data_IF_082271535836
#
_entry.id   IF_082271535836
#
_cell.length_a   1.000
_cell.length_b   1.000
_cell.length_c   1.000
_cell.angle_alpha   90.00
_cell.angle_beta   90.00
_cell.angle_gamma   90.00
#
_symmetry.space_group_name_H-M   'P 1'
#
loop_
_entity.id
_entity.type
_entity.pdbx_description
1 polymer ?
#
# COMPACT_ATOMS: atom_id res chain seq x y z
N UNK A 1 54.09 -45.22 -30.00
CA UNK A 1 53.75 -44.54 -28.57
C UNK A 1 53.19 -43.12 -28.78
N UNK A 2 51.77 -42.89 -28.84
CA UNK A 2 51.40 -41.10 -29.27
C UNK A 2 50.41 -41.45 -28.16
N UNK A 3 50.09 -40.14 -27.01
CA UNK A 3 49.21 -40.37 -26.30
C UNK A 3 48.46 -39.59 -26.71
N UNK A 4 46.90 -39.91 -26.47
CA UNK A 4 45.87 -39.44 -27.17
C UNK A 4 45.12 -38.61 -25.59
N UNK A 5 45.67 -37.32 -26.32
CA UNK A 5 44.78 -36.40 -25.17
C UNK A 5 43.51 -36.11 -25.24
N UNK A 6 42.44 -36.96 -24.64
CA UNK A 6 41.11 -36.54 -24.22
C UNK A 6 41.04 -35.02 -23.19
N UNK A 7 40.20 -33.88 -23.97
CA UNK A 7 39.86 -32.50 -23.62
C UNK A 7 38.76 -33.53 -23.34
N UNK A 8 38.70 -33.31 -21.81
CA UNK A 8 37.08 -33.36 -21.84
C UNK A 8 36.20 -31.79 -21.65
N UNK A 9 35.38 -31.75 -22.16
CA UNK A 9 34.64 -30.01 -22.37
C UNK A 9 33.60 -30.36 -20.87
N UNK A 10 34.07 -29.77 -19.91
CA UNK A 10 33.11 -30.09 -18.67
C UNK A 10 32.45 -28.41 -19.65
N UNK A 11 30.92 -28.58 -19.35
CA UNK A 11 29.73 -28.09 -19.31
C UNK A 11 29.35 -27.09 -17.70
N UNK A 12 29.77 -25.86 -18.32
CA UNK A 12 29.57 -25.02 -16.67
C UNK A 12 28.19 -24.90 -17.28
N UNK A 13 27.44 -25.05 -16.47
CA UNK A 13 26.03 -24.96 -16.31
C UNK A 13 25.66 -24.30 -15.68
N UNK A 14 24.98 -23.47 -15.75
CA UNK A 14 24.85 -21.73 -14.99
C UNK A 14 22.98 -21.83 -14.79
N UNK A 15 23.46 -22.89 -13.38
CA UNK A 15 21.85 -23.27 -12.87
C UNK A 15 21.01 -21.95 -12.36
N UNK A 16 19.89 -21.63 -12.62
CA UNK A 16 19.31 -20.15 -12.34
C UNK A 16 17.97 -20.34 -12.62
N UNK A 17 17.36 -21.69 -13.58
CA UNK A 17 16.36 -20.97 -14.46
C UNK A 17 14.89 -21.64 -13.30
N UNK A 18 14.84 -22.55 -12.12
CA UNK A 18 14.02 -23.21 -12.02
C UNK A 18 13.42 -22.24 -11.28
N UNK A 19 13.72 -21.15 -10.63
CA UNK A 19 12.62 -19.59 -9.66
C UNK A 19 11.82 -19.57 -11.24
N UNK A 20 10.61 -19.39 -10.06
CA UNK A 20 9.46 -18.80 -10.36
C UNK A 20 8.67 -17.74 -9.95
N UNK A 21 8.38 -16.36 -10.19
CA UNK A 21 7.63 -15.47 -9.82
C UNK A 21 6.70 -16.20 -8.67
N UNK A 22 6.34 -15.88 -7.54
CA UNK A 22 5.26 -16.25 -6.86
C UNK A 22 4.10 -15.33 -5.90
N UNK A 23 4.91 -14.07 -5.58
CA UNK A 23 3.89 -13.21 -5.14
C UNK A 23 4.70 -11.81 -5.38
N UNK A 24 3.95 -11.05 -5.93
CA UNK A 24 3.81 -9.68 -6.27
C UNK A 24 3.52 -8.65 -5.76
N UNK A 25 4.59 -7.44 -4.89
CA UNK A 25 3.63 -6.85 -3.85
C UNK A 25 3.79 -5.13 -4.50
N UNK A 26 2.97 -3.70 -4.25
CA UNK A 26 3.16 -2.58 -4.02
C UNK A 26 2.38 -1.89 -3.24
N UNK A 27 2.85 -1.10 -2.57
CA UNK A 27 1.79 0.28 -1.82
C UNK A 27 1.48 0.93 -3.01
N UNK A 28 0.35 1.88 -2.62
CA UNK A 28 -0.38 2.92 -3.54
C UNK A 28 0.65 3.75 -4.40
N UNK A 29 1.95 4.26 -3.82
CA UNK A 29 2.68 5.35 -4.32
C UNK A 29 4.03 4.51 -5.15
N UNK A 30 3.95 3.02 -5.03
CA UNK A 30 5.38 2.37 -5.59
C UNK A 30 6.60 2.67 -4.70
N UNK A 31 6.07 3.28 -3.65
CA UNK A 31 7.74 3.21 -2.70
C UNK A 31 8.27 1.91 -2.25
N UNK A 32 7.66 1.14 -1.78
CA UNK A 32 7.52 0.02 -1.02
C UNK A 32 6.81 -1.32 -1.61
N UNK A 33 7.57 -1.70 -2.66
CA UNK A 33 7.53 -3.10 -3.67
C UNK A 33 8.09 -4.22 -3.32
N UNK A 34 7.68 -5.29 -3.61
CA UNK A 34 8.83 -6.42 -3.77
C UNK A 34 8.16 -7.67 -4.78
N UNK A 35 8.82 -8.62 -5.24
CA UNK A 35 8.57 -9.75 -5.47
C UNK A 35 9.16 -11.03 -4.93
N UNK A 36 8.34 -11.98 -4.19
CA UNK A 36 9.13 -12.99 -4.06
C UNK A 36 8.90 -14.00 -5.32
N UNK A 37 10.67 -14.84 -5.25
CA UNK A 37 10.68 -16.00 -6.33
C UNK A 37 10.36 -16.91 -5.46
N UNK A 38 10.28 -18.05 -6.14
CA UNK A 38 10.71 -19.62 -4.93
C UNK A 38 11.43 -20.43 -6.55
N UNK A 39 11.62 -21.26 -5.68
CA UNK A 39 12.53 -22.44 -6.73
C UNK A 39 11.22 -23.57 -6.73
N UNK A 40 11.05 -23.84 -8.03
CA UNK A 40 10.01 -24.82 -8.13
C UNK A 40 10.11 -26.32 -8.81
N UNK A 41 11.04 -26.89 -8.53
CA UNK A 41 11.97 -28.17 -9.14
C UNK A 41 11.70 -28.86 -7.85
N UNK A 42 12.23 -28.11 -6.64
CA UNK A 42 13.44 -28.79 -5.77
C UNK A 42 15.18 -28.81 -6.25
N UNK A 43 15.28 -28.26 -7.42
CA UNK A 43 16.75 -28.17 -7.32
C UNK A 43 17.27 -27.21 -6.54
N UNK A 44 18.41 -27.63 -6.36
CA UNK A 44 19.59 -27.26 -5.67
C UNK A 44 20.84 -27.05 -6.95
N UNK A 45 21.53 -26.00 -6.41
CA UNK A 45 22.54 -25.45 -7.27
C UNK A 45 22.08 -24.07 -8.19
N UNK A 46 20.85 -23.80 -7.90
CA UNK A 46 20.42 -22.59 -8.73
C UNK A 46 20.58 -20.93 -8.32
N UNK A 47 21.85 -21.68 -7.93
CA UNK A 47 22.56 -20.07 -7.33
C UNK A 47 22.85 -18.73 -8.25
N UNK A 48 23.28 -19.14 -9.61
CA UNK A 48 23.83 -18.03 -10.29
C UNK A 48 23.11 -17.45 -10.91
N UNK A 49 22.43 -16.52 -10.56
CA UNK A 49 21.73 -14.97 -10.85
C UNK A 49 22.94 -13.82 -10.97
N UNK A 50 23.85 -13.96 -10.52
CA UNK A 50 24.99 -12.39 -11.17
C UNK A 50 24.88 -12.59 -12.81
N UNK A 51 24.28 -11.31 -13.20
CA UNK A 51 24.55 -10.79 -14.82
C UNK A 51 23.20 -11.03 -14.95
N UNK A 52 22.41 -11.87 -14.58
CA UNK A 52 20.80 -11.75 -15.04
C UNK A 52 20.32 -11.02 -15.10
N UNK A 53 19.02 -10.79 -15.75
CA UNK A 53 17.91 -9.32 -15.63
C UNK A 53 16.91 -9.91 -14.97
N UNK A 54 16.10 -8.97 -14.22
CA UNK A 54 14.79 -8.86 -14.26
C UNK A 54 13.85 -7.40 -14.02
N UNK A 55 13.17 -7.31 -14.96
CA UNK A 55 12.70 -6.44 -15.77
C UNK A 55 10.97 -6.48 -15.59
N UNK A 56 10.57 -5.04 -15.61
CA UNK A 56 9.36 -4.49 -15.32
C UNK A 56 9.12 -3.91 -16.59
N UNK A 57 8.33 -4.20 -17.29
CA UNK A 57 7.87 -3.65 -18.27
C UNK A 57 6.42 -2.90 -18.84
N UNK A 58 5.76 -1.85 -18.80
CA UNK A 58 5.10 -1.44 -18.50
C UNK A 58 4.36 -0.18 -19.84
N UNK A 59 3.43 -0.68 -20.75
CA UNK A 59 2.92 0.35 -21.99
C UNK A 59 4.23 0.83 -22.77
N UNK A 60 5.00 -0.29 -23.00
CA UNK A 60 6.40 -0.35 -24.07
C UNK A 60 7.29 -0.09 -23.05
N UNK A 61 7.21 0.79 -22.24
CA UNK A 61 8.28 0.82 -21.43
C UNK A 61 8.80 0.15 -20.56
N UNK A 62 10.20 -0.47 -20.29
CA UNK A 62 10.79 -1.43 -19.81
C UNK A 62 11.78 -0.99 -18.95
N UNK A 63 11.86 -1.18 -17.17
CA UNK A 63 12.69 -0.90 -16.25
C UNK A 63 13.82 -2.43 -15.99
N UNK A 64 14.98 -2.11 -16.36
CA UNK A 64 15.76 -3.47 -15.58
C UNK A 64 16.54 -3.45 -14.77
N UNK A 65 16.49 -4.29 -13.72
CA UNK A 65 17.50 -4.82 -12.60
C UNK A 65 18.34 -5.78 -13.28
N UNK A 66 19.79 -5.44 -12.72
CA UNK A 66 20.71 -6.74 -13.08
C UNK A 66 21.16 -7.34 -11.93
N UNK A 67 21.22 -8.33 -11.53
CA UNK A 67 21.55 -9.11 -10.22
C UNK A 67 23.14 -8.95 -10.20
N UNK A 68 23.86 -8.54 -9.24
CA UNK A 68 25.17 -8.05 -8.82
C UNK A 68 25.98 -9.07 -8.37
N UNK A 69 25.21 -10.33 -7.33
CA UNK A 69 25.75 -11.26 -7.00
C UNK A 69 25.00 -12.19 -7.37
N UNK A 70 25.54 -13.56 -6.82
CA UNK A 70 25.01 -15.16 -6.99
C UNK A 70 24.46 -14.96 -5.74
N UNK A 71 23.26 -15.95 -5.67
CA UNK A 71 23.05 -16.50 -4.11
C UNK A 71 23.69 -17.34 -3.26
N UNK A 72 23.56 -17.32 -2.22
CA UNK A 72 24.31 -18.01 -1.33
C UNK A 72 23.99 -19.30 -1.63
N UNK A 73 24.64 -19.98 -2.31
CA UNK A 73 24.89 -21.27 -2.94
C UNK A 73 25.45 -22.85 -2.44
N UNK A 74 25.25 -24.06 -2.84
CA UNK A 74 26.35 -24.76 -3.04
C UNK A 74 27.74 -24.59 -3.60
N UNK A 75 28.56 -24.63 -3.34
CA UNK A 75 29.79 -24.17 -4.13
C UNK A 75 29.98 -26.18 -4.49
N UNK A 76 29.74 -26.35 -5.25
CA UNK A 76 30.39 -27.69 -5.92
C UNK A 76 31.91 -27.75 -5.86
N UNK A 77 32.99 -28.26 -5.46
CA UNK A 77 34.52 -27.90 -6.04
C UNK A 77 34.33 -30.00 -6.30
N UNK A 78 35.42 -30.35 -6.78
CA UNK A 78 35.97 -31.07 -7.00
C UNK A 78 36.03 -32.12 -5.61
N UNK A 79 35.76 -32.07 -4.48
CA UNK A 79 35.76 -32.32 -2.97
C UNK A 79 34.89 -32.63 -2.23
N UNK A 80 33.15 -32.30 -3.02
CA UNK A 80 32.65 -32.12 -2.71
C UNK A 80 31.62 -30.97 -3.07
N UNK A 81 30.26 -30.81 -2.22
CA UNK A 81 29.50 -29.59 -2.13
C UNK A 81 29.35 -29.22 -0.84
N UNK A 82 29.44 -27.77 -0.82
CA UNK A 82 29.07 -27.22 0.50
C UNK A 82 28.37 -26.21 0.61
N UNK A 83 27.12 -25.79 0.82
CA UNK A 83 26.75 -24.47 1.09
C UNK A 83 25.27 -24.85 1.26
N UNK A 84 24.33 -23.83 1.82
CA UNK A 84 23.14 -23.93 1.97
C UNK A 84 22.28 -24.34 0.47
N UNK A 85 21.48 -25.58 0.29
CA UNK A 85 20.65 -25.83 -1.02
C UNK A 85 19.79 -24.80 -1.45
N UNK A 86 19.36 -24.51 -2.66
CA UNK A 86 18.40 -23.50 -3.19
C UNK A 86 16.92 -24.21 -3.39
N UNK A 87 17.18 -25.86 -3.22
CA UNK A 87 15.98 -26.67 -3.52
C UNK A 87 14.42 -25.87 -2.59
N UNK A 88 13.70 -25.49 -3.32
CA UNK A 88 12.47 -24.81 -2.85
C UNK A 88 12.72 -23.76 -1.31
N UNK A 89 13.64 -23.00 -1.94
CA UNK A 89 13.71 -22.07 -1.24
C UNK A 89 13.43 -20.76 -2.01
N UNK A 90 12.93 -19.72 -1.36
CA UNK A 90 12.87 -18.31 -1.67
C UNK A 90 13.55 -17.08 -1.92
N UNK A 91 13.30 -16.23 -3.05
CA UNK A 91 14.21 -15.01 -2.72
C UNK A 91 13.28 -13.71 -2.86
N UNK A 92 13.83 -12.93 -2.24
CA UNK A 92 12.95 -11.65 -1.77
C UNK A 92 13.84 -10.79 -2.58
N UNK A 93 13.18 -10.24 -4.20
CA UNK A 93 13.44 -8.56 -4.51
C UNK A 93 12.59 -7.95 -3.61
N UNK A 94 13.64 -6.63 -3.45
CA UNK A 94 12.60 -5.78 -2.81
C UNK A 94 13.54 -4.27 -3.34
N UNK A 95 12.10 -3.02 -2.99
CA UNK A 95 12.82 -1.46 -3.55
C UNK A 95 13.53 -1.14 -2.36
N UNK A 96 13.87 0.05 -2.18
CA UNK A 96 14.59 0.18 -1.03
C UNK A 96 13.66 0.76 -0.38
N UNK A 97 12.36 1.68 -0.66
CA UNK A 97 11.62 1.84 0.22
C UNK A 97 11.25 0.55 1.13
N UNK A 98 10.93 -0.50 0.79
CA UNK A 98 10.95 -1.95 1.48
C UNK A 98 12.07 -2.27 2.69
N UNK A 99 13.17 -2.05 1.72
CA UNK A 99 14.08 -2.55 2.68
C UNK A 99 14.56 -1.50 4.00
N UNK A 100 14.15 -0.11 3.70
CA UNK A 100 13.40 0.80 4.95
C UNK A 100 13.15 0.76 6.04
N UNK A 101 12.00 -0.35 6.06
CA UNK A 101 11.27 -0.53 6.49
C UNK A 101 11.67 -1.83 7.88
N UNK A 102 12.85 -2.65 7.37
CA UNK A 102 13.79 -3.53 8.30
C UNK A 102 12.90 -4.32 8.96
N UNK A 103 11.66 -5.07 7.94
CA UNK A 103 11.41 -6.20 8.18
C UNK A 103 11.72 -7.63 8.18
N UNK A 104 12.01 -7.67 6.70
CA UNK A 104 13.14 -8.68 6.20
C UNK A 104 14.17 -8.56 5.88
N UNK A 105 14.90 -8.85 5.55
CA UNK A 105 16.43 -8.26 4.69
C UNK A 105 16.31 -8.66 3.43
N UNK A 106 15.87 -7.83 2.35
CA UNK A 106 15.98 -8.33 0.98
C UNK A 106 17.70 -9.30 0.65
N UNK A 107 17.35 -10.02 -0.22
CA UNK A 107 18.19 -10.74 -1.20
C UNK A 107 18.73 -9.61 -2.29
N UNK A 108 18.13 -9.05 -3.19
CA UNK A 108 18.08 -7.98 -3.98
C UNK A 108 17.29 -6.79 -3.53
N UNK A 109 17.78 -5.98 -3.89
CA UNK A 109 17.59 -3.98 -4.24
C UNK A 109 17.54 -3.60 -5.04
N UNK A 110 15.96 -3.55 -5.41
CA UNK A 110 15.39 -2.52 -6.90
C UNK A 110 15.25 -1.30 -6.49
N UNK A 111 15.28 -0.21 -6.95
CA UNK A 111 14.66 1.02 -7.38
C UNK A 111 12.91 0.87 -6.48
N UNK A 112 13.39 2.40 -6.13
CA UNK A 112 11.62 2.51 -6.25
C UNK A 112 10.74 2.64 -7.41
N UNK A 113 9.44 2.19 -7.26
CA UNK A 113 8.41 2.53 -8.70
C UNK A 113 9.18 1.50 -9.82
N UNK A 114 9.78 0.48 -9.57
CA UNK A 114 10.12 -0.25 -9.82
C UNK A 114 9.25 -0.90 -11.16
N UNK A 115 8.20 -1.19 -10.18
CA UNK A 115 7.02 -1.96 -10.63
C UNK A 115 5.65 -1.10 -10.68
N UNK A 116 4.62 -1.50 -11.96
CA UNK A 116 4.22 0.08 -12.37
C UNK A 116 2.56 -0.91 -11.49
N UNK A 117 1.96 -0.27 -10.86
CA UNK A 117 1.05 -0.46 -10.21
C UNK A 117 -0.65 -0.73 -10.72
N UNK A 118 -0.57 -0.29 -12.22
CA UNK A 118 -1.81 -0.17 -13.12
C UNK A 118 -1.66 -1.38 -13.98
N UNK A 119 -0.69 -2.60 -14.36
CA UNK A 119 -0.34 -3.19 -15.16
C UNK A 119 1.17 -3.18 -15.38
N UNK A 120 1.36 -4.98 -15.37
CA UNK A 120 3.00 -4.40 -16.03
C UNK A 120 3.49 -6.35 -16.49
N UNK A 121 4.14 -6.51 -17.51
CA UNK A 121 4.96 -7.91 -17.28
C UNK A 121 6.22 -8.02 -16.45
N UNK A 122 6.27 -8.52 -15.46
CA UNK A 122 7.79 -9.15 -15.17
C UNK A 122 8.24 -9.81 -15.75
N UNK A 123 9.40 -9.91 -15.85
CA UNK A 123 10.46 -10.86 -16.47
C UNK A 123 11.72 -11.33 -15.74
N UNK A 124 11.66 -12.25 -15.24
CA UNK A 124 12.73 -13.31 -14.73
C UNK A 124 13.54 -13.67 -16.02
N UNK A 125 14.96 -13.03 -16.12
CA UNK A 125 16.24 -13.69 -16.86
C UNK A 125 15.81 -14.38 -18.28
N UNK A 126 14.05 -13.92 -18.78
CA UNK A 126 13.94 -14.69 -19.93
C UNK A 126 13.26 -16.14 -19.56
N UNK A 127 13.29 -16.80 -18.29
CA UNK A 127 13.32 -17.78 -17.88
C UNK A 127 11.71 -18.09 -16.96
N UNK A 128 11.01 -16.81 -16.41
CA UNK A 128 9.65 -16.77 -16.14
C UNK A 128 9.27 -15.60 -16.24
N UNK A 129 8.39 -15.24 -16.78
CA UNK A 129 7.06 -14.31 -16.44
C UNK A 129 5.55 -14.25 -16.05
N UNK A 130 5.67 -13.17 -15.42
CA UNK A 130 3.87 -12.72 -14.84
C UNK A 130 3.24 -11.44 -15.17
N UNK A 131 2.14 -11.84 -16.17
CA UNK A 131 1.48 -10.46 -16.61
C UNK A 131 0.46 -10.50 -15.86
N UNK A 132 0.12 -8.99 -15.67
CA UNK A 132 -0.44 -8.47 -14.87
C UNK A 132 -1.55 -7.32 -14.88
N UNK A 133 -3.04 -6.87 -14.45
CA UNK A 133 -3.57 -5.66 -14.93
C UNK A 133 -3.93 -5.15 -14.45
N UNK A 134 -3.30 -5.31 -12.41
CA UNK A 134 -3.24 -4.12 -11.83
C UNK A 134 -2.62 -4.85 -10.30
N UNK A 135 -1.87 -4.20 -9.30
CA UNK A 135 -1.51 -4.57 -8.37
C UNK A 135 -2.67 -4.57 -7.23
N UNK A 136 -3.44 -5.07 -6.17
CA UNK A 136 -3.62 -4.14 -4.94
C UNK A 136 -2.32 -3.34 -4.21
N UNK A 137 -2.89 -2.29 -4.15
CA UNK A 137 -2.36 -0.94 -3.38
C UNK A 137 -2.79 -0.94 -1.70
N UNK A 138 -3.83 -1.38 -1.01
CA UNK A 138 -4.40 -1.69 0.14
C UNK A 138 -2.88 -1.53 1.32
N UNK A 139 -2.06 -1.87 0.58
CA UNK A 139 -0.95 -1.96 2.23
C UNK A 139 -1.20 -3.32 2.44
N UNK A 140 -1.98 -4.30 2.41
CA UNK A 140 -1.99 -5.63 3.07
C UNK A 140 -2.21 -6.88 2.19
N UNK A 141 -2.29 -6.71 1.02
CA UNK A 141 -2.70 -8.00 -0.10
C UNK A 141 -1.91 -7.58 -1.27
N UNK A 142 -1.21 -9.08 -1.66
CA UNK A 142 -0.11 -8.86 -2.61
C UNK A 142 -1.16 -9.90 -4.10
N UNK A 143 -0.13 -10.07 -4.95
CA UNK A 143 -0.98 -10.65 -5.78
C UNK A 143 0.00 -11.89 -6.23
N UNK A 144 -0.87 -13.28 -5.96
CA UNK A 144 0.21 -14.29 -6.45
C UNK A 144 -0.01 -14.33 -8.49
N UNK A 145 1.21 -15.56 -8.74
CA UNK A 145 1.44 -15.76 -10.12
C UNK A 145 0.45 -15.79 -11.05
N UNK A 146 -0.72 -16.43 -10.33
CA UNK A 146 -2.02 -16.92 -11.26
C UNK A 146 -3.22 -15.59 -10.73
N UNK A 147 -2.58 -14.42 -10.75
CA UNK A 147 -3.57 -13.54 -10.71
C UNK A 147 -4.82 -13.19 -9.37
N UNK A 148 -4.66 -14.35 -8.31
CA UNK A 148 -5.18 -14.37 -7.45
C UNK A 148 -4.62 -13.18 -6.24
N UNK A 149 -5.77 -12.29 -5.43
CA UNK A 149 -5.09 -11.62 -4.68
C UNK A 149 -5.51 -11.77 -3.11
N UNK A 150 -3.93 -12.46 -2.80
CA UNK A 150 -3.31 -12.97 -1.22
C UNK A 150 -2.94 -12.17 -0.50
N UNK A 151 -2.77 -12.59 1.13
CA UNK A 151 -1.95 -11.73 2.18
C UNK A 151 -0.54 -11.11 1.83
N UNK A 152 -0.27 -10.32 2.12
CA UNK A 152 1.22 -9.74 1.84
C UNK A 152 2.35 -10.36 2.76
N UNK A 153 3.32 -11.63 1.73
CA UNK A 153 4.18 -11.98 2.64
C UNK A 153 5.56 -11.91 1.85
N UNK A 154 6.38 -11.03 2.21
CA UNK A 154 7.55 -11.13 1.97
C UNK A 154 8.49 -11.79 2.53
N UNK A 155 8.89 -13.26 1.94
CA UNK A 155 10.10 -14.36 2.07
C UNK A 155 11.11 -14.10 1.84
N UNK A 156 12.51 -13.79 2.54
CA UNK A 156 13.71 -13.79 1.79
C UNK A 156 14.35 -15.34 1.68
N UNK A 157 15.74 -15.46 1.00
CA UNK A 157 16.32 -16.51 0.92
C UNK A 157 16.85 -17.56 2.17
N UNK A 158 16.99 -16.62 3.50
CA UNK A 158 17.15 -17.28 4.60
C UNK A 158 15.71 -18.11 5.33
N UNK A 159 15.11 -17.89 4.76
CA UNK A 159 13.63 -18.46 5.33
C UNK A 159 13.16 -17.45 5.98
N UNK A 160 13.20 -15.91 6.19
CA UNK A 160 12.27 -14.91 7.12
C UNK A 160 11.62 -14.48 6.44
N UNK A 161 10.35 -14.46 6.82
CA UNK A 161 9.26 -13.66 6.55
C UNK A 161 8.88 -12.80 7.35
N UNK A 162 7.45 -12.08 6.80
CA UNK A 162 7.24 -10.70 7.40
C UNK A 162 6.22 -10.53 5.97
N UNK A 163 5.08 -10.01 6.79
CA UNK A 163 4.16 -8.93 6.14
C UNK A 163 4.54 -7.68 6.31
N UNK A 164 3.95 -6.73 5.34
CA UNK A 164 4.57 -5.12 5.18
C UNK A 164 3.02 -4.89 5.84
N UNK A 165 3.40 -4.01 7.02
CA UNK A 165 2.33 -3.45 7.87
C UNK A 165 2.09 -1.77 7.04
N UNK A 166 2.17 -1.84 6.15
CA UNK A 166 1.41 -0.73 5.55
C UNK A 166 0.11 -0.09 6.42
N UNK A 167 0.12 0.58 7.84
CA UNK A 167 -0.88 1.03 7.97
C UNK A 167 -1.80 1.87 6.49
N UNK A 168 -3.00 1.07 6.92
CA UNK A 168 -4.21 1.47 6.06
C UNK A 168 -4.36 3.14 6.17
N UNK A 169 -4.42 3.66 4.81
CA UNK A 169 -4.70 5.45 5.36
C UNK A 169 -5.66 5.86 6.83
N UNK A 170 -5.61 6.77 7.10
CA UNK A 170 -6.43 6.48 8.52
C UNK A 170 -6.52 7.64 8.06
N UNK A 171 -7.80 8.74 7.79
CA UNK A 171 -8.28 10.23 7.45
C UNK A 171 -8.87 10.77 8.93
N UNK A 172 -9.19 9.76 9.72
CA UNK A 172 -10.13 10.01 11.04
C UNK A 172 -9.28 11.31 11.82
N UNK A 173 -9.95 12.01 12.37
CA UNK A 173 -9.60 13.50 12.95
C UNK A 173 -10.87 14.79 12.22
N UNK A 174 -9.84 15.42 13.28
CA UNK A 174 -10.55 17.10 13.12
C UNK A 174 -9.15 17.53 12.18
N UNK A 175 -10.07 18.25 11.49
CA UNK A 175 -9.24 19.10 9.86
C UNK A 175 -9.35 21.07 9.97
N UNK A 176 -8.62 20.97 9.70
CA UNK A 176 -8.98 23.05 9.47
C UNK A 176 -8.52 23.47 7.84
N UNK A 177 -9.04 24.25 8.07
CA UNK A 177 -8.09 25.22 6.52
C UNK A 177 -6.43 25.22 6.55
N UNK A 178 -6.03 25.11 5.24
CA UNK A 178 -4.58 25.01 5.44
C UNK A 178 -4.39 26.56 4.67
N UNK A 179 -3.19 26.94 5.38
CA UNK A 179 -2.44 27.09 6.57
C UNK A 179 -3.11 26.65 7.68
N UNK A 180 -2.58 26.39 8.72
CA UNK A 180 -3.02 26.22 10.00
C UNK A 180 -4.10 27.83 11.28
N UNK A 181 -5.28 26.80 11.34
CA UNK A 181 -5.82 28.33 11.69
C UNK A 181 -6.17 29.42 11.37
N UNK A 182 -5.96 29.44 9.83
CA UNK A 182 -6.23 30.78 8.67
C UNK A 182 -7.57 30.89 8.77
N UNK A 183 -8.23 30.40 8.86
CA UNK A 183 -9.92 30.29 9.06
C UNK A 183 -10.66 29.66 10.38
N UNK A 184 -10.19 30.77 11.41
CA UNK A 184 -10.43 30.12 12.81
C UNK A 184 -12.38 30.30 12.72
N UNK A 185 -12.85 28.93 13.60
CA UNK A 185 -14.34 28.95 13.36
C UNK A 185 -14.31 28.05 11.92
N UNK A 186 -14.24 27.91 11.09
CA UNK A 186 -14.24 26.44 10.28
C UNK A 186 -13.36 24.96 10.63
N UNK A 187 -13.76 24.26 10.41
CA UNK A 187 -13.70 22.48 10.56
C UNK A 187 -14.49 21.65 10.15
N UNK A 188 -13.40 20.70 9.61
CA UNK A 188 -14.42 19.52 9.37
C UNK A 188 -13.66 18.30 9.77
N UNK A 189 -14.48 17.36 10.45
CA UNK A 189 -14.37 16.69 11.10
C UNK A 189 -14.47 14.65 10.14
N UNK A 190 -13.44 13.87 10.60
CA UNK A 190 -13.57 12.95 9.33
C UNK A 190 -13.83 11.66 11.19
N UNK A 191 -14.79 10.64 10.40
CA UNK A 191 -14.90 9.04 11.01
C UNK A 191 -14.88 9.06 9.75
N UNK A 192 -13.48 7.87 9.66
CA UNK A 192 -13.06 7.17 8.56
C UNK A 192 -13.02 5.57 8.13
N UNK A 193 -13.75 4.78 8.52
CA UNK A 193 -14.31 3.66 8.27
C UNK A 193 -14.11 2.77 7.03
N UNK A 194 -13.12 1.76 6.33
CA UNK A 194 -12.69 1.31 5.23
C UNK A 194 -12.80 1.93 3.83
N UNK A 195 -14.13 1.95 3.51
CA UNK A 195 -13.63 3.26 1.73
C UNK A 195 -15.16 4.16 2.48
N UNK A 196 -15.27 4.46 3.37
CA UNK A 196 -15.82 5.33 3.74
C UNK A 196 -15.51 6.46 4.76
N UNK A 197 -15.80 8.04 4.28
CA UNK A 197 -16.16 8.58 5.09
C UNK A 197 -17.17 9.48 5.54
N UNK A 198 -17.45 9.56 6.90
CA UNK A 198 -18.42 10.33 7.35
C UNK A 198 -17.88 11.62 7.93
N UNK A 199 -18.27 13.03 7.31
CA UNK A 199 -17.43 14.05 7.52
C UNK A 199 -18.61 15.40 8.77
N UNK A 200 -18.36 15.64 9.52
CA UNK A 200 -19.32 16.67 9.52
C UNK A 200 -18.49 17.74 9.76
N UNK A 201 -19.21 18.85 8.65
CA UNK A 201 -18.30 19.86 8.48
C UNK A 201 -18.81 21.23 9.49
N UNK A 202 -18.30 22.32 10.10
CA UNK A 202 -18.73 23.34 10.79
C UNK A 202 -18.16 24.79 9.87
N UNK A 203 -18.85 25.85 9.33
CA UNK A 203 -18.94 26.87 8.92
C UNK A 203 -20.05 27.51 9.11
N UNK A 204 -19.79 28.70 8.16
CA UNK A 204 -21.26 29.95 8.25
C UNK A 204 -22.02 30.28 7.15
N UNK A 205 -23.29 30.70 7.38
CA UNK A 205 -23.76 30.60 6.12
C UNK A 205 -23.62 32.02 5.65
N UNK A 206 -24.53 32.62 4.62
CA UNK A 206 -24.36 34.13 3.59
C UNK A 206 -24.83 34.82 4.71
N UNK A 207 -25.18 34.50 5.83
CA UNK A 207 -25.97 35.66 7.16
C UNK A 207 -25.01 35.52 7.87
N UNK A 208 -23.75 34.74 7.85
CA UNK A 208 -22.52 35.16 9.00
C UNK A 208 -23.19 34.02 10.35
N UNK A 209 -24.19 33.01 9.63
CA UNK A 209 -24.84 32.41 11.32
C UNK A 209 -23.98 31.07 11.25
N UNK A 210 -23.55 30.60 12.23
CA UNK A 210 -23.18 29.11 12.30
C UNK A 210 -24.12 28.20 11.69
N UNK A 211 -23.39 27.48 10.94
CA UNK A 211 -24.12 26.46 10.10
C UNK A 211 -23.29 25.12 10.00
N UNK A 212 -24.10 24.07 10.37
CA UNK A 212 -23.39 22.23 10.12
C UNK A 212 -23.73 21.71 9.10
N UNK A 213 -22.95 20.89 7.95
CA UNK A 213 -23.03 20.07 7.32
C UNK A 213 -22.70 18.76 7.32
N UNK A 214 -23.13 17.47 6.70
CA UNK A 214 -22.60 16.39 7.03
C UNK A 214 -23.09 15.97 5.51
N UNK A 215 -21.56 14.85 5.30
CA UNK A 215 -21.31 14.04 4.04
C UNK A 215 -21.26 12.46 4.47
N UNK A 216 -21.72 11.73 4.24
CA UNK A 216 -21.37 10.01 3.36
C UNK A 216 -20.61 10.10 2.47
N UNK A 217 -19.54 10.08 2.35
CA UNK A 217 -18.80 10.44 1.38
C UNK A 217 -17.88 8.84 1.41
N UNK A 218 -18.11 8.26 -0.23
CA UNK A 218 -17.63 6.35 -0.52
C UNK A 218 -16.54 7.06 -1.25
N UNK A 219 -15.23 5.89 -0.80
CA UNK A 219 -14.64 6.07 -2.20
C UNK A 219 -14.69 6.12 -3.38
N UNK A 220 -13.92 6.83 -4.59
CA UNK A 220 -14.30 7.09 -5.87
C UNK A 220 -12.78 6.62 -6.57
N UNK A 221 -11.65 7.23 -6.06
CA UNK A 221 -10.74 6.37 -6.56
C UNK A 221 -9.58 6.38 -5.60
N UNK A 222 -8.25 5.90 -6.07
CA UNK A 222 -7.53 6.28 -4.68
C UNK A 222 -7.31 7.56 -3.83
N UNK A 223 -7.04 7.10 -2.84
CA UNK A 223 -7.17 8.46 -1.68
C UNK A 223 -8.68 9.93 -2.33
N UNK A 224 -9.29 9.30 -3.12
CA UNK A 224 -10.61 10.28 -3.46
C UNK A 224 -11.82 9.85 -2.50
N UNK A 225 -12.79 10.51 -2.02
CA UNK A 225 -13.53 10.44 -1.43
C UNK A 225 -14.72 11.41 -1.53
N UNK A 226 -15.96 10.66 -2.28
CA UNK A 226 -17.00 11.88 -2.27
C UNK A 226 -18.28 11.61 -2.30
N UNK A 227 -19.50 12.19 -2.21
CA UNK A 227 -20.67 12.23 -0.93
C UNK A 227 -21.73 13.58 -1.46
N UNK A 228 -22.99 13.46 -0.97
CA UNK A 228 -23.88 14.39 -1.01
C UNK A 228 -23.41 15.58 -0.15
N UNK A 229 -23.64 16.66 0.25
CA UNK A 229 -23.53 17.39 1.51
C UNK A 229 -25.32 17.75 1.64
N UNK A 230 -24.96 16.98 3.17
CA UNK A 230 -27.08 17.52 3.69
C UNK A 230 -27.03 18.36 4.87
N UNK A 231 -27.97 19.42 4.76
CA UNK A 231 -28.09 20.24 6.16
C UNK A 231 -28.80 19.30 6.81
N UNK A 232 -29.38 19.10 7.90
CA UNK A 232 -29.78 18.40 8.94
C UNK A 232 -30.30 19.30 9.67
N UNK A 233 -31.73 19.54 10.17
CA UNK A 233 -32.45 19.79 10.93
C UNK A 233 -33.40 19.41 11.98
N UNK A 234 -33.56 19.74 12.99
CA UNK A 234 -34.28 18.75 13.81
C UNK A 234 -34.93 19.48 15.13
N UNK A 235 -35.61 18.46 15.91
CA UNK A 235 -36.13 18.99 17.43
C UNK A 235 -34.97 19.61 18.32
N UNK A 236 -35.35 20.46 19.06
CA UNK A 236 -34.30 21.02 20.65
C UNK A 236 -33.86 19.75 21.30
N UNK A 237 -32.62 19.63 21.76
CA UNK A 237 -31.98 18.98 22.15
C UNK A 237 -32.56 18.60 23.44
N UNK A 238 -33.79 18.90 24.02
CA UNK A 238 -34.01 18.86 25.03
C UNK A 238 -35.52 17.86 24.96
N UNK A 239 -35.70 17.54 23.57
CA UNK A 239 -36.93 17.23 23.18
C UNK A 239 -37.60 15.48 23.86
N UNK A 240 -38.81 15.39 24.17
CA UNK A 240 -39.03 14.44 24.90
C UNK A 240 -40.83 14.28 24.38
N UNK A 241 -41.08 12.91 23.96
CA UNK A 241 -40.33 12.08 23.49
C UNK A 241 -39.59 12.89 22.02
N UNK A 242 -38.23 12.20 21.50
CA UNK A 242 -37.52 12.92 20.45
C UNK A 242 -38.50 12.32 18.98
N UNK A 243 -39.50 13.65 18.65
CA UNK A 243 -40.09 13.24 17.14
C UNK A 243 -39.21 12.23 16.35
N UNK A 244 -39.59 10.94 15.54
CA UNK A 244 -38.92 10.25 14.72
C UNK A 244 -38.46 11.25 13.15
N UNK A 245 -37.86 10.79 12.32
CA UNK A 245 -37.04 11.33 11.17
C UNK A 245 -38.17 11.43 10.25
N UNK A 246 -38.37 12.51 9.86
CA UNK A 246 -39.77 12.85 8.41
C UNK A 246 -41.02 12.95 9.49
N UNK A 247 -40.87 12.81 10.20
CA UNK A 247 -42.55 13.12 11.47
C UNK A 247 -42.55 14.83 11.33
N UNK A 248 -43.90 15.18 11.91
CA UNK A 248 -44.57 16.56 11.91
C UNK A 248 -43.13 17.35 13.56
N UNK A 249 -42.47 17.57 13.18
CA UNK A 249 -42.00 18.16 14.43
C UNK A 249 -39.96 17.28 14.18
N UNK A 250 -40.13 16.82 13.74
CA UNK A 250 -38.96 15.22 13.87
C UNK A 250 -37.94 16.24 12.97
N UNK A 251 -36.72 15.22 12.90
CA UNK A 251 -35.46 16.04 12.36
C UNK A 251 -35.60 15.89 10.75
N UNK A 252 -35.17 16.61 9.69
CA UNK A 252 -34.92 16.74 8.40
C UNK A 252 -33.65 16.64 7.80
N UNK A 253 -33.14 16.28 6.71
CA UNK A 253 -31.76 16.01 6.11
C UNK A 253 -32.45 16.76 4.80
N UNK A 254 -31.85 17.66 4.10
CA UNK A 254 -31.80 18.47 2.77
C UNK A 254 -30.61 18.24 1.96
N UNK A 255 -30.62 17.55 0.72
CA UNK A 255 -29.35 17.54 -0.35
C UNK A 255 -29.36 19.32 -0.76
N UNK A 256 -28.13 20.10 -0.19
CA UNK A 256 -27.67 21.05 -0.39
C UNK A 256 -26.55 21.32 -1.42
N UNK A 257 -26.47 20.10 -1.92
CA UNK A 257 -24.24 20.22 -2.50
C UNK A 257 -23.88 19.13 -2.51
N UNK A 258 -22.83 19.03 -3.13
CA UNK A 258 -21.95 18.02 -3.27
C UNK A 258 -20.19 17.72 -2.56
N UNK A 259 -19.39 17.02 -2.44
CA UNK A 259 -17.93 17.07 -1.77
C UNK A 259 -17.36 16.19 -2.30
N UNK A 260 -15.93 16.41 -2.38
CA UNK A 260 -14.57 15.92 -2.97
C UNK A 260 -13.91 16.38 -1.88
N UNK A 261 -13.34 14.65 -0.95
CA UNK A 261 -12.15 14.60 -0.20
C UNK A 261 -11.36 14.23 -1.09
N UNK A 262 -9.73 14.87 -1.74
CA UNK A 262 -8.67 14.17 -2.29
C UNK A 262 -7.50 14.28 -1.28
N UNK A 263 -6.77 13.57 -0.67
CA UNK A 263 -5.99 13.18 0.40
C UNK A 263 -4.45 13.02 -0.16
N UNK A 264 -3.45 13.94 -0.85
CA UNK A 264 -1.85 13.78 -0.77
C UNK A 264 -1.41 12.60 0.52
N UNK A 265 -1.52 13.25 1.56
CA UNK A 265 -1.33 12.28 2.74
C UNK A 265 -2.13 11.96 3.76
N UNK A 266 -1.45 11.34 4.91
CA UNK A 266 -2.50 10.90 6.02
C UNK A 266 -2.97 12.68 6.86
N UNK A 267 -2.52 13.29 6.48
CA UNK A 267 -2.59 14.63 7.57
C UNK A 267 -2.68 16.12 6.63
N UNK A 268 -2.57 16.12 4.46
CA UNK A 268 -2.83 16.88 4.01
C UNK A 268 -3.94 16.55 2.56
N UNK A 269 -4.74 17.23 2.31
CA UNK A 269 -5.52 17.13 1.55
C UNK A 269 -6.45 18.41 0.83
N UNK A 270 -7.12 17.75 -0.19
CA UNK A 270 -8.02 19.25 -0.40
C UNK A 270 -9.60 18.72 -0.29
N UNK A 271 -10.36 20.14 0.20
CA UNK A 271 -12.09 19.74 0.14
C UNK A 271 -12.37 20.60 -0.69
N UNK A 272 -12.94 20.10 -1.78
CA UNK A 272 -13.74 20.55 -3.01
C UNK A 272 -15.40 20.39 -3.04
N UNK A 273 -16.08 21.06 -2.93
CA UNK A 273 -17.46 21.39 -2.80
C UNK A 273 -17.88 22.10 -3.65
N UNK A 274 -19.46 21.82 -3.93
CA UNK A 274 -20.32 22.96 -4.36
C UNK A 274 -21.30 22.79 -3.56
N UNK A 275 -22.29 23.97 -2.86
CA UNK A 275 -23.07 23.82 -1.88
C UNK A 275 -24.38 25.31 -2.11
N UNK A 276 -25.27 25.06 -2.50
CA UNK A 276 -26.35 26.08 -2.49
C UNK A 276 -25.92 26.54 -4.47
N UNK A 277 -25.07 26.22 -5.00
CA UNK A 277 -24.39 26.64 -6.59
C UNK A 277 -23.34 27.47 -6.53
N UNK A 278 -22.89 27.45 -5.01
CA UNK A 278 -21.44 28.34 -5.04
C UNK A 278 -20.87 27.36 -4.89
N UNK A 279 -19.41 27.15 -5.42
CA UNK A 279 -18.01 25.71 -5.96
C UNK A 279 -16.93 26.74 -4.82
N UNK A 280 -16.00 25.86 -4.20
CA UNK A 280 -14.93 26.28 -3.65
C UNK A 280 -14.33 25.25 -3.46
N UNK A 281 -12.87 25.42 -3.52
CA UNK A 281 -11.94 23.83 -2.81
C UNK A 281 -10.78 24.78 -1.98
N UNK A 282 -10.86 23.74 -0.94
CA UNK A 282 -10.17 24.49 0.17
C UNK A 282 -8.85 23.23 0.34
N UNK A 283 -7.68 23.70 0.65
CA UNK A 283 -6.87 23.00 1.46
C UNK A 283 -6.79 22.69 2.17
N UNK A 284 -6.55 21.52 2.91
CA UNK A 284 -7.08 21.27 4.27
C UNK A 284 -6.09 20.12 4.57
N UNK A 285 -5.74 20.26 6.56
CA UNK A 285 -4.59 19.59 6.65
C UNK A 285 -5.00 19.43 8.57
N UNK A 286 -4.25 18.72 8.53
CA UNK A 286 -4.98 17.48 10.55
C UNK A 286 -4.76 18.76 10.92
N UNK A 287 -5.78 18.80 12.03
CA UNK A 287 -4.79 19.19 13.21
C UNK A 287 -4.87 18.42 13.90
N UNK A 288 -3.78 19.02 14.99
CA UNK A 288 -2.82 18.03 16.05
C UNK A 288 -3.08 18.59 17.38
N UNK A 289 -3.19 18.10 18.30
CA UNK A 289 -2.85 18.27 19.95
C UNK A 289 -1.22 17.84 20.21
N UNK A 290 -1.08 16.81 19.38
CA UNK A 290 0.13 16.22 20.28
C UNK A 290 0.83 14.93 19.24
N UNK A 291 1.59 14.32 18.95
CA UNK A 291 1.68 12.96 18.58
C UNK A 291 0.65 12.12 18.22
N UNK A 292 0.53 12.01 16.97
CA UNK A 292 -0.81 11.07 16.82
C UNK A 292 -0.42 9.24 16.91
N UNK A 293 -1.45 9.12 17.55
CA UNK A 293 -1.21 7.91 17.65
C UNK A 293 -0.71 6.76 16.65
N UNK A 294 0.46 5.97 16.82
CA UNK A 294 0.61 5.23 15.45
C UNK A 294 -0.16 3.55 15.77
N UNK A 295 -0.86 3.26 14.71
CA UNK A 295 -1.05 1.80 15.18
C UNK A 295 0.17 0.78 15.20
N UNK A 296 0.87 0.28 16.25
CA UNK A 296 1.62 -0.82 16.36
C UNK A 296 1.06 -2.41 16.36
N UNK A 297 1.46 -3.54 15.96
CA UNK A 297 0.86 -4.28 15.83
C UNK A 297 2.17 -5.13 16.57
N UNK A 298 1.83 -5.82 17.76
CA UNK A 298 3.27 -6.97 18.34
C UNK A 298 4.57 -5.94 18.99
N UNK A 299 4.41 -4.29 19.00
CA UNK A 299 4.99 -3.55 19.88
C UNK A 299 5.01 -3.71 21.14
N UNK A 300 3.72 -4.19 21.17
CA UNK A 300 3.29 -4.00 22.70
C UNK A 300 3.17 -5.59 23.19
N UNK A 301 4.11 -6.40 23.81
CA UNK A 301 3.41 -7.52 24.07
C UNK A 301 2.45 -7.90 25.01
N UNK A 302 2.73 -7.09 26.12
CA UNK A 302 1.32 -6.43 27.07
C UNK A 302 -0.20 -5.76 26.99
N UNK A 303 -1.13 -5.99 26.01
CA UNK A 303 -1.93 -5.74 25.49
C UNK A 303 -2.87 -4.10 26.07
N UNK A 304 -2.65 -4.60 27.60
CA UNK A 304 -3.18 -3.57 28.78
C UNK A 304 -2.49 -2.48 28.77
N UNK A 305 -1.68 -2.03 28.42
CA UNK A 305 -0.67 -1.26 28.21
C UNK A 305 -1.27 -0.49 27.03
N UNK A 306 -1.68 -0.68 26.43
CA UNK A 306 -1.55 -0.80 24.65
C UNK A 306 -2.90 0.91 25.17
N UNK A 307 -2.16 2.64 24.41
CA UNK A 307 -2.78 3.15 24.77
C UNK A 307 -3.41 3.59 23.49
N UNK A 308 -4.68 2.95 23.76
CA UNK A 308 -5.95 3.36 22.63
C UNK A 308 -6.45 4.96 23.12
N UNK A 309 -5.93 5.72 21.71
CA UNK A 309 -6.64 7.08 21.69
C UNK A 309 -7.38 6.94 20.17
N UNK A 310 -8.89 7.11 20.58
CA UNK A 310 -10.35 6.88 19.02
C UNK A 310 -10.27 8.88 19.44
N UNK A 311 -10.44 9.17 18.23
CA UNK A 311 -11.30 10.49 18.22
C UNK A 311 -12.82 9.65 18.53
#
# INVERSE_FOLDING_TARGET
>A
MAPALALWAASAVAEFHTYKIEEIFSNADGTIQYVVMHESQGMSAENFWMGNAFTSTHLGTTQTYIFRNNLPGVMCGYYGCGGGGTANTRVLIASQGFAALHLVTPDFIMPNGFIATDGATLNYAGVDFVVFTSLPTDGIHALDRNGAVVPNVATNFAGQSASVPLAAANYQGLWYAAPAESESGWGINFAHQGDAIFASWFTYDLTGKGWWLVMSANKTAPNVYGGALLQVTGPAFDAVPFPPVGSPGGATAATVGNGSLTFTDANNGTFAYTVNGISQTKAITRQRFGPMPTCTFGVQTNLALASNYQD
#
